data_IF_968548034868
#
_entry.id   IF_968548034868
#
_cell.length_a   1.000
_cell.length_b   1.000
_cell.length_c   1.000
_cell.angle_alpha   90.00
_cell.angle_beta   90.00
_cell.angle_gamma   90.00
#
_symmetry.space_group_name_H-M   'P 1'
#
loop_
_entity.id
_entity.type
_entity.pdbx_description
1 polymer ?
#
# COMPACT_ATOMS: atom_id res chain seq x y z
N UNK A 1 31.38 3.08 8.87
CA UNK A 1 30.07 2.86 8.98
C UNK A 1 30.00 4.03 8.65
N UNK A 2 30.16 5.64 8.97
CA UNK A 2 29.78 6.41 8.19
C UNK A 2 30.13 6.52 6.37
N UNK A 3 30.03 6.61 5.11
CA UNK A 3 30.86 6.94 4.22
C UNK A 3 30.69 8.49 4.02
N UNK A 4 31.80 8.77 3.76
CA UNK A 4 32.30 9.49 3.34
C UNK A 4 31.49 10.57 1.78
N UNK A 5 30.53 11.27 2.51
CA UNK A 5 29.41 12.16 1.97
C UNK A 5 30.25 13.19 1.17
N UNK A 6 30.45 13.64 0.25
CA UNK A 6 29.79 14.74 -0.33
C UNK A 6 28.40 15.26 -0.55
N UNK A 7 28.42 16.18 -0.12
CA UNK A 7 26.76 17.32 0.05
C UNK A 7 26.70 17.18 -1.42
N UNK A 8 27.46 17.53 -2.16
CA UNK A 8 27.26 17.47 -4.15
C UNK A 8 26.91 16.38 -4.86
N UNK A 9 26.79 15.37 -3.83
CA UNK A 9 26.03 13.75 -4.06
C UNK A 9 24.79 13.38 -3.97
N UNK A 10 24.15 14.38 -3.19
CA UNK A 10 22.76 14.25 -2.60
C UNK A 10 21.75 14.58 -3.41
N UNK A 11 21.09 14.15 -4.07
CA UNK A 11 20.21 14.01 -4.72
C UNK A 11 19.16 15.03 -4.21
N UNK A 12 19.11 16.46 -4.22
CA UNK A 12 18.13 17.32 -3.89
C UNK A 12 17.11 17.40 -4.39
N UNK A 13 16.90 17.17 -5.75
CA UNK A 13 15.81 17.13 -6.85
C UNK A 13 14.74 16.38 -5.43
N UNK A 14 15.33 15.03 -5.83
CA UNK A 14 14.16 13.97 -4.99
C UNK A 14 13.81 14.71 -3.33
N UNK A 15 14.24 15.27 -3.43
CA UNK A 15 13.75 15.77 -1.40
C UNK A 15 13.21 16.70 -1.96
N UNK A 16 13.06 17.84 -2.68
CA UNK A 16 12.16 19.20 -3.37
C UNK A 16 11.04 18.32 -3.60
N UNK A 17 11.47 17.52 -4.25
CA UNK A 17 9.78 16.60 -5.07
C UNK A 17 9.44 16.05 -3.72
N UNK A 18 9.64 15.53 -2.99
CA UNK A 18 9.22 14.73 -1.77
C UNK A 18 8.63 15.91 -0.81
N UNK A 19 9.16 16.82 -0.66
CA UNK A 19 8.45 18.25 0.45
C UNK A 19 7.07 18.50 -0.38
N UNK A 20 7.52 19.21 -1.74
CA UNK A 20 6.41 19.06 -2.83
C UNK A 20 4.98 18.90 -2.40
N UNK A 21 5.40 17.59 -2.77
CA UNK A 21 4.41 16.33 -2.35
C UNK A 21 3.47 16.64 -1.62
N UNK A 22 3.83 16.14 -0.39
CA UNK A 22 3.92 16.36 1.27
C UNK A 22 3.31 17.95 1.48
N UNK A 23 3.87 19.10 0.84
CA UNK A 23 2.91 20.68 1.09
C UNK A 23 1.77 19.99 0.41
N UNK A 24 1.05 19.87 -1.01
CA UNK A 24 0.08 19.43 -1.68
C UNK A 24 -0.88 18.49 -0.54
N UNK A 25 -0.53 17.53 -0.34
CA UNK A 25 -0.78 16.83 0.86
C UNK A 25 -1.71 17.47 2.40
N UNK A 26 -0.38 18.19 2.62
CA UNK A 26 -1.28 18.72 4.15
C UNK A 26 -2.16 19.80 3.40
N UNK A 27 -2.08 20.56 2.41
CA UNK A 27 -2.90 21.65 1.88
C UNK A 27 -4.31 20.72 1.92
N UNK A 28 -4.31 19.26 0.98
CA UNK A 28 -5.51 19.21 0.73
C UNK A 28 -6.24 18.39 1.73
N UNK A 29 -5.25 17.33 2.82
CA UNK A 29 -6.13 17.35 3.72
C UNK A 29 -6.74 18.34 4.84
N UNK A 30 -5.98 19.67 4.66
CA UNK A 30 -6.59 20.90 5.55
C UNK A 30 -7.71 21.28 5.07
N UNK A 31 -7.97 20.65 3.78
CA UNK A 31 -9.16 21.27 2.65
C UNK A 31 -10.55 19.97 3.07
N UNK A 32 -9.73 18.90 3.12
CA UNK A 32 -11.10 17.42 3.57
C UNK A 32 -11.45 17.54 5.11
N UNK A 33 -10.52 17.75 6.33
CA UNK A 33 -10.56 17.61 7.41
C UNK A 33 -9.90 18.19 8.16
N UNK A 34 -10.15 19.38 7.94
CA UNK A 34 -8.80 20.48 9.37
C UNK A 34 -8.31 19.56 10.57
N UNK A 35 -9.38 19.13 11.23
CA UNK A 35 -8.74 18.25 12.57
C UNK A 35 -7.49 17.15 11.75
N UNK A 36 -7.47 17.07 10.94
CA UNK A 36 -6.34 15.78 10.73
C UNK A 36 -5.17 16.40 10.15
N UNK A 37 -4.95 17.89 9.98
CA UNK A 37 -4.08 18.90 9.26
C UNK A 37 -2.75 18.97 9.93
N UNK A 38 -2.90 19.01 11.45
CA UNK A 38 -1.80 19.37 12.31
C UNK A 38 -1.50 18.03 12.37
N UNK A 39 -1.82 16.46 12.41
CA UNK A 39 -1.02 15.17 12.62
C UNK A 39 -0.77 14.80 11.58
N UNK A 40 -1.27 15.24 10.18
CA UNK A 40 -0.46 15.00 8.77
C UNK A 40 0.71 16.23 9.26
N UNK A 41 1.31 17.35 9.49
CA UNK A 41 2.24 17.84 9.30
C UNK A 41 3.24 17.73 10.38
N UNK A 42 2.55 16.68 11.35
CA UNK A 42 3.80 16.21 12.19
C UNK A 42 4.20 14.62 11.96
N UNK A 43 3.44 14.08 11.33
CA UNK A 43 3.93 12.38 10.72
C UNK A 43 5.34 13.31 9.47
N UNK A 44 4.50 14.25 8.71
CA UNK A 44 5.22 15.30 7.40
C UNK A 44 6.81 14.88 8.23
N UNK A 45 6.95 16.20 9.19
CA UNK A 45 8.01 16.44 9.78
C UNK A 45 9.11 15.46 10.71
N UNK A 46 8.00 14.00 11.38
CA UNK A 46 8.91 13.01 11.32
C UNK A 46 9.31 12.38 10.37
N UNK A 47 8.85 12.51 9.58
CA UNK A 47 9.08 11.48 8.08
C UNK A 47 10.17 11.73 7.76
N UNK A 48 10.46 13.28 7.24
CA UNK A 48 11.78 14.40 6.92
C UNK A 48 13.03 14.07 7.92
N UNK A 49 12.63 13.90 9.23
CA UNK A 49 13.97 13.70 10.39
C UNK A 49 14.63 12.54 9.72
N UNK A 50 13.51 11.41 9.69
CA UNK A 50 13.96 10.30 9.35
C UNK A 50 14.52 9.91 7.93
N UNK A 51 14.12 10.64 7.37
CA UNK A 51 14.48 10.34 5.84
C UNK A 51 16.03 11.16 6.07
N UNK A 52 16.40 11.96 6.33
CA UNK A 52 17.45 12.94 6.81
C UNK A 52 18.53 11.59 7.30
N UNK A 53 17.90 11.15 8.38
CA UNK A 53 19.16 10.77 9.25
C UNK A 53 19.15 8.85 8.56
N UNK A 54 18.34 7.99 7.77
CA UNK A 54 18.22 7.18 6.98
C UNK A 54 19.40 7.46 6.02
N UNK A 55 19.41 8.42 5.75
CA UNK A 55 20.52 8.99 4.33
C UNK A 55 21.75 9.01 4.80
N UNK A 56 22.17 9.46 5.97
CA UNK A 56 23.48 8.85 6.69
C UNK A 56 23.65 7.80 6.55
N UNK A 57 23.02 6.74 6.86
CA UNK A 57 23.70 5.15 7.09
C UNK A 57 23.88 4.15 5.94
N UNK A 58 24.65 3.28 5.92
CA UNK A 58 24.83 3.16 4.44
C UNK A 58 24.54 1.66 4.68
N UNK A 59 22.81 1.55 3.48
CA UNK A 59 22.33 0.74 3.40
C UNK A 59 22.96 -0.81 3.23
N UNK A 60 24.09 -1.13 3.26
CA UNK A 60 24.81 -2.16 2.92
C UNK A 60 25.09 -3.30 4.31
N UNK A 61 25.11 -1.74 5.54
CA UNK A 61 25.37 -2.72 6.94
C UNK A 61 24.00 -3.10 7.12
N UNK A 62 22.85 -2.54 6.77
CA UNK A 62 21.21 -2.58 7.11
C UNK A 62 20.98 -4.08 6.67
N UNK A 63 21.65 -4.24 5.15
CA UNK A 63 21.44 -5.46 4.28
C UNK A 63 22.05 -7.03 4.90
N UNK A 64 23.16 -6.94 5.99
CA UNK A 64 23.91 -7.67 6.60
C UNK A 64 22.85 -8.27 7.60
N UNK A 65 22.25 -7.51 7.81
CA UNK A 65 21.18 -7.94 9.07
C UNK A 65 19.77 -8.19 8.24
N UNK A 66 19.94 -8.92 7.13
CA UNK A 66 18.78 -9.05 6.95
C UNK A 66 17.53 -10.21 6.85
N UNK A 67 18.45 -11.50 7.37
CA UNK A 67 17.85 -12.63 8.55
C UNK A 67 16.66 -12.08 9.52
N UNK A 68 17.78 -10.81 10.39
CA UNK A 68 17.24 -10.14 11.76
C UNK A 68 15.85 -9.77 10.99
N UNK A 69 15.79 -9.01 10.14
CA UNK A 69 14.75 -8.18 9.87
C UNK A 69 13.85 -9.20 9.41
N UNK A 70 13.98 -10.00 8.85
CA UNK A 70 12.84 -11.22 8.58
C UNK A 70 12.02 -12.10 9.82
N UNK A 71 13.26 -12.05 10.34
CA UNK A 71 12.54 -12.62 11.78
C UNK A 71 11.56 -12.16 12.72
N UNK A 72 12.19 -10.89 12.90
CA UNK A 72 11.55 -8.96 13.56
C UNK A 72 10.53 -9.17 12.53
N UNK A 73 10.05 -9.16 11.20
CA UNK A 73 9.01 -9.11 10.65
C UNK A 73 8.29 -10.76 10.98
N UNK A 74 8.25 -11.38 10.66
CA UNK A 74 7.52 -12.18 11.40
C UNK A 74 6.98 -12.25 12.75
N UNK A 75 7.61 -11.95 13.59
CA UNK A 75 7.12 -11.66 15.07
C UNK A 75 6.23 -10.48 15.15
N UNK A 76 6.30 -8.96 14.38
CA UNK A 76 5.35 -8.12 14.31
C UNK A 76 4.41 -8.55 13.62
N UNK A 77 4.37 -9.43 12.95
CA UNK A 77 2.87 -9.83 11.92
C UNK A 77 2.44 -10.98 12.76
N UNK A 78 3.38 -11.60 13.71
CA UNK A 78 2.54 -12.84 14.58
C UNK A 78 1.63 -12.20 16.12
N UNK A 79 2.74 -10.83 16.22
CA UNK A 79 2.00 -10.00 17.66
C UNK A 79 0.69 -9.25 17.12
N UNK A 80 0.26 -8.85 15.45
CA UNK A 80 -0.57 -8.53 15.16
C UNK A 80 -2.48 -9.80 15.38
N UNK A 81 -1.63 -10.92 14.93
CA UNK A 81 -2.78 -11.98 15.21
C UNK A 81 -3.18 -12.21 16.32
N UNK A 82 -2.50 -12.24 17.52
CA UNK A 82 -2.58 -12.63 19.16
C UNK A 82 -2.97 -11.24 20.06
N UNK A 83 -2.79 -10.35 19.30
CA UNK A 83 -2.59 -8.56 20.30
C UNK A 83 -3.40 -7.71 19.59
N UNK A 84 -3.48 -7.36 18.01
CA UNK A 84 -4.34 -6.87 17.39
C UNK A 84 -5.66 -6.72 17.34
N UNK A 85 -5.76 -4.88 17.23
CA UNK A 85 -6.99 -4.42 18.24
C UNK A 85 -8.00 -4.54 16.57
N UNK A 86 -9.15 -4.91 16.89
CA UNK A 86 -10.15 -4.89 15.82
C UNK A 86 -10.57 -2.84 15.62
N UNK A 87 -10.35 -2.71 14.02
CA UNK A 87 -10.54 -1.75 13.49
C UNK A 87 -11.09 -1.72 12.28
N UNK A 88 -12.57 -1.53 11.91
CA UNK A 88 -13.44 -1.77 10.73
C UNK A 88 -13.48 -3.42 10.32
N UNK A 89 -13.60 -4.16 11.48
CA UNK A 89 -13.92 -5.90 11.17
C UNK A 89 -12.96 -6.51 11.12
N UNK A 90 -11.84 -5.63 11.13
CA UNK A 90 -10.19 -6.77 10.96
C UNK A 90 -9.33 -5.83 11.65
N UNK A 91 -8.50 -7.34 12.44
CA UNK A 91 -7.36 -7.21 13.23
C UNK A 91 -6.06 -7.04 13.06
N UNK A 92 -6.09 -5.75 12.66
CA UNK A 92 -4.56 -5.12 11.82
C UNK A 92 -3.65 -4.03 12.46
N UNK A 93 -3.86 -3.26 13.40
CA UNK A 93 -3.51 -2.23 13.97
C UNK A 93 -3.03 -2.70 15.95
N UNK A 94 -2.02 -2.34 15.73
CA UNK A 94 -1.56 -2.25 17.37
C UNK A 94 -0.87 -0.80 17.99
N UNK A 95 -1.65 -0.68 18.98
CA UNK A 95 -1.98 0.40 19.94
C UNK A 95 -0.21 0.38 20.93
N UNK A 96 0.56 1.77 20.43
CA UNK A 96 1.97 1.48 21.15
C UNK A 96 1.86 3.01 21.69
N UNK A 97 1.94 3.49 23.07
CA UNK A 97 1.63 4.44 23.48
C UNK A 97 0.56 5.57 22.29
N UNK A 98 -0.28 4.48 22.23
CA UNK A 98 -1.50 5.99 21.76
C UNK A 98 -1.52 6.22 20.17
N UNK A 99 -0.07 5.92 19.77
CA UNK A 99 -0.10 5.51 18.37
C UNK A 99 -0.66 4.28 17.54
N UNK A 100 -1.43 4.54 16.64
CA UNK A 100 -1.81 3.49 16.22
C UNK A 100 -0.83 2.67 14.75
N UNK A 101 0.03 1.71 14.84
CA UNK A 101 0.39 1.00 13.95
C UNK A 101 0.46 -0.03 13.16
N UNK A 102 0.54 -0.04 12.11
CA UNK A 102 0.28 -1.10 11.01
C UNK A 102 1.00 -2.12 10.86
N UNK A 103 1.87 -3.17 11.29
CA UNK A 103 2.68 -3.82 11.32
C UNK A 103 3.26 -4.53 9.51
N UNK A 104 2.14 -4.51 8.74
CA UNK A 104 1.64 -5.10 7.62
C UNK A 104 2.56 -4.22 6.63
N UNK A 105 2.57 -2.76 6.88
CA UNK A 105 2.72 -1.39 6.10
C UNK A 105 4.61 -1.52 6.30
N UNK A 106 5.10 -1.89 7.17
CA UNK A 106 6.28 -2.22 7.43
C UNK A 106 7.19 -3.24 7.09
N UNK A 107 6.19 -4.48 7.11
CA UNK A 107 6.77 -5.93 6.33
C UNK A 107 6.71 -5.64 5.27
N UNK A 108 5.99 -5.29 4.26
CA UNK A 108 6.34 -4.45 2.62
C UNK A 108 8.40 -3.48 2.38
N UNK A 109 8.41 -3.15 3.80
CA UNK A 109 9.52 -2.51 3.13
C UNK A 109 10.62 -3.56 3.57
N UNK A 110 10.34 -4.62 5.12
CA UNK A 110 11.31 -5.46 6.09
C UNK A 110 11.60 -6.39 4.47
N UNK A 111 10.35 -6.93 3.67
CA UNK A 111 10.27 -7.93 3.02
C UNK A 111 10.94 -7.48 1.21
N UNK A 112 10.86 -6.49 1.06
CA UNK A 112 11.62 -5.78 0.05
C UNK A 112 13.27 -5.57 0.32
N UNK A 113 13.36 -5.15 0.97
CA UNK A 113 15.18 -5.62 2.15
C UNK A 113 15.96 -7.55 2.12
N UNK A 114 15.01 -7.72 2.74
CA UNK A 114 14.90 -8.88 2.89
C UNK A 114 15.21 -9.83 1.33
N UNK A 115 14.61 -10.11 0.66
CA UNK A 115 14.51 -10.57 -0.81
C UNK A 115 15.76 -9.69 -1.31
N UNK A 116 15.45 -8.44 -1.82
CA UNK A 116 17.18 -8.01 -2.58
C UNK A 116 18.00 -8.84 -2.38
N UNK A 117 18.40 -8.67 -1.05
CA UNK A 117 19.45 -9.19 -0.02
C UNK A 117 19.57 -10.90 -0.34
N UNK A 118 18.42 -11.32 -0.11
CA UNK A 118 18.59 -13.03 -0.50
C UNK A 118 18.82 -13.41 -2.17
N UNK A 119 18.20 -12.88 -2.98
CA UNK A 119 18.41 -12.39 -4.35
C UNK A 119 19.62 -12.38 -4.61
N UNK A 120 20.08 -11.37 -4.39
CA UNK A 120 21.94 -11.20 -4.68
C UNK A 120 22.99 -11.95 -4.26
N UNK A 121 22.71 -12.44 -2.59
CA UNK A 121 23.10 -13.65 -2.62
C UNK A 121 23.18 -14.89 -3.29
N UNK A 122 22.15 -15.36 -3.81
CA UNK A 122 21.85 -16.64 -4.56
C UNK A 122 22.13 -16.10 -5.93
N UNK A 123 22.08 -15.10 -6.71
CA UNK A 123 21.83 -14.67 -7.92
C UNK A 123 22.08 -15.89 -8.76
N UNK A 124 23.61 -16.25 -8.76
CA UNK A 124 24.03 -17.34 -10.15
C UNK A 124 23.26 -18.42 -10.00
N UNK A 125 22.42 -18.77 -8.62
CA UNK A 125 21.71 -20.20 -8.39
C UNK A 125 20.35 -19.69 -8.47
N UNK A 126 19.78 -18.89 -8.81
CA UNK A 126 18.60 -17.93 -8.90
C UNK A 126 17.20 -19.05 -9.42
N UNK A 127 17.36 -19.62 -10.29
CA UNK A 127 16.91 -20.43 -11.02
C UNK A 127 16.74 -21.71 -11.36
N UNK A 128 17.80 -22.39 -9.97
CA UNK A 128 17.68 -23.43 -9.32
C UNK A 128 16.22 -23.61 -8.44
N UNK A 129 15.72 -25.01 -8.88
CA UNK A 129 14.76 -25.35 -7.82
C UNK A 129 14.69 -25.03 -6.93
N UNK A 130 15.55 -25.67 -5.84
CA UNK A 130 16.23 -25.22 -4.39
C UNK A 130 16.07 -24.21 -3.87
N UNK A 131 16.38 -22.93 -4.71
CA UNK A 131 16.22 -21.67 -4.76
C UNK A 131 15.27 -20.93 -4.77
N UNK A 132 14.55 -21.80 -5.93
CA UNK A 132 12.72 -21.23 -6.12
C UNK A 132 11.78 -21.28 -4.46
N UNK A 133 12.05 -22.53 -4.82
CA UNK A 133 11.09 -23.16 -3.35
C UNK A 133 11.55 -22.79 -2.14
N UNK A 134 12.91 -22.58 -1.73
CA UNK A 134 13.07 -21.40 -0.68
C UNK A 134 12.33 -20.32 -0.74
N UNK A 135 12.51 -19.37 -1.50
CA UNK A 135 11.91 -18.57 -1.71
C UNK A 135 10.39 -18.35 -1.44
N UNK A 136 9.82 -19.14 -2.25
CA UNK A 136 8.42 -18.98 -2.63
C UNK A 136 7.72 -19.64 -0.81
N UNK A 137 8.30 -20.67 -0.39
CA UNK A 137 8.46 -21.06 1.34
C UNK A 137 8.47 -19.23 2.07
N UNK A 138 9.01 -19.01 1.90
CA UNK A 138 10.56 -17.74 2.84
C UNK A 138 9.23 -16.59 2.43
N UNK A 139 8.56 -16.41 1.52
CA UNK A 139 7.28 -15.03 0.99
C UNK A 139 5.97 -15.86 1.44
N UNK A 140 5.76 -17.16 1.12
CA UNK A 140 4.84 -17.81 1.66
C UNK A 140 4.50 -17.75 2.88
N UNK A 141 5.25 -18.11 4.20
CA UNK A 141 5.00 -17.64 5.31
C UNK A 141 4.40 -15.84 5.85
N UNK A 142 4.95 -15.09 5.75
CA UNK A 142 4.25 -13.92 6.03
C UNK A 142 3.22 -13.58 5.27
N UNK A 143 2.90 -14.06 3.95
CA UNK A 143 1.81 -13.81 3.24
C UNK A 143 0.71 -14.08 3.71
N UNK A 144 0.82 -15.47 4.06
CA UNK A 144 -0.15 -16.44 4.64
C UNK A 144 -0.81 -15.65 6.38
N UNK A 145 -0.01 -14.77 6.50
CA UNK A 145 0.02 -14.19 8.09
C UNK A 145 -0.81 -12.84 7.76
N UNK A 146 -0.26 -12.38 6.54
CA UNK A 146 -1.20 -11.14 6.75
C UNK A 146 -2.42 -11.52 5.85
N UNK A 147 -2.83 -12.71 5.35
CA UNK A 147 -3.89 -13.12 4.72
C UNK A 147 -4.85 -13.19 6.11
N UNK A 148 -4.41 -13.60 6.81
CA UNK A 148 -5.39 -13.92 7.84
C UNK A 148 -5.54 -12.75 8.92
N UNK A 149 -5.24 -11.44 8.76
CA UNK A 149 -4.97 -10.51 8.91
C UNK A 149 -6.32 -9.85 8.75
N UNK A 150 -7.39 -10.44 7.82
CA UNK A 150 -7.97 -10.18 6.67
C UNK A 150 -8.27 -8.81 5.71
N UNK A 151 -6.60 -8.60 5.33
CA UNK A 151 -6.20 -7.62 4.74
C UNK A 151 -5.65 -8.23 3.18
N UNK A 152 -6.64 -8.32 2.15
CA UNK A 152 -6.53 -8.83 0.95
C UNK A 152 -6.16 -7.79 0.39
N UNK A 153 -6.15 -6.71 0.07
CA UNK A 153 -5.43 -5.42 -0.81
C UNK A 153 -3.89 -5.57 -0.47
N UNK A 154 -3.48 -5.53 0.52
CA UNK A 154 -1.91 -5.97 1.66
C UNK A 154 -1.36 -6.62 0.53
N UNK A 155 -2.02 -7.76 1.06
CA UNK A 155 -1.68 -9.28 0.42
C UNK A 155 -1.38 -9.91 -0.48
N UNK A 156 -2.39 -9.07 -1.75
CA UNK A 156 -2.14 -8.90 -3.58
C UNK A 156 -0.76 -7.90 -3.53
N UNK A 157 -0.94 -6.73 -2.80
CA UNK A 157 0.26 -5.60 -3.06
C UNK A 157 1.57 -6.86 -2.61
N UNK A 158 1.71 -7.47 -1.65
CA UNK A 158 2.98 -7.51 -1.44
C UNK A 158 3.58 -8.81 -2.48
N UNK A 159 2.28 -9.68 -2.96
CA UNK A 159 2.85 -10.90 -4.10
C UNK A 159 3.31 -10.07 -5.34
N UNK A 160 2.27 -8.63 -5.29
CA UNK A 160 2.77 -7.89 -6.46
C UNK A 160 4.64 -7.24 -6.28
N UNK A 161 4.64 -7.11 -5.17
CA UNK A 161 6.24 -6.68 -5.11
C UNK A 161 7.52 -7.60 -4.96
N UNK A 162 6.66 -8.83 -4.84
CA UNK A 162 7.33 -10.09 -5.04
C UNK A 162 7.57 -10.43 -6.24
N UNK A 163 7.23 -10.66 -7.16
CA UNK A 163 6.77 -10.67 -8.34
C UNK A 163 8.05 -9.85 -9.13
N UNK A 164 7.86 -8.26 -8.82
CA UNK A 164 8.65 -7.03 -9.78
C UNK A 164 10.55 -7.24 -9.06
N UNK A 165 10.12 -8.30 -7.44
CA UNK A 165 12.08 -8.44 -6.97
C UNK A 165 12.36 -8.97 -7.59
N UNK A 166 11.53 -10.29 -8.13
CA UNK A 166 11.84 -11.69 -8.85
C UNK A 166 12.52 -11.41 -9.97
N UNK A 167 11.66 -10.62 -10.78
CA UNK A 167 11.90 -9.99 -12.31
C UNK A 167 12.97 -9.70 -11.79
N UNK A 168 13.41 -8.46 -11.59
CA UNK A 168 14.55 -7.19 -11.44
C UNK A 168 15.91 -8.05 -10.90
N UNK A 169 15.74 -9.56 -10.11
CA UNK A 169 16.49 -10.33 -9.90
C UNK A 169 17.25 -11.19 -10.77
N UNK A 170 16.40 -11.62 -12.31
CA UNK A 170 16.77 -12.19 -13.24
C UNK A 170 16.12 -13.33 -13.11
N UNK A 171 14.67 -13.70 -12.67
CA UNK A 171 14.50 -14.86 -12.99
C UNK A 171 14.03 -15.32 -14.15
N UNK A 172 14.10 -16.57 -14.63
CA UNK A 172 13.95 -16.72 -15.86
C UNK A 172 12.54 -16.75 -16.97
N UNK A 173 11.86 -16.11 -17.74
CA UNK A 173 11.37 -15.51 -18.29
C UNK A 173 10.19 -17.26 -18.16
N UNK A 174 11.00 -18.52 -18.68
CA UNK A 174 10.37 -19.32 -18.00
C UNK A 174 9.33 -19.87 -17.25
N UNK A 175 10.17 -19.52 -15.70
CA UNK A 175 9.36 -19.44 -14.70
C UNK A 175 8.31 -18.71 -14.71
N UNK A 176 8.70 -17.33 -15.24
CA UNK A 176 7.98 -16.02 -15.34
C UNK A 176 5.96 -16.82 -15.89
N UNK A 177 6.42 -17.18 -17.22
CA UNK A 177 5.38 -17.46 -18.20
C UNK A 177 4.71 -18.78 -17.65
N UNK A 178 5.10 -19.56 -16.84
CA UNK A 178 4.56 -21.12 -16.44
C UNK A 178 4.43 -20.49 -15.07
N UNK A 179 4.64 -19.52 -14.31
CA UNK A 179 3.79 -19.47 -13.35
C UNK A 179 2.13 -18.33 -13.50
N UNK A 180 2.56 -18.07 -14.83
CA UNK A 180 1.14 -17.27 -14.83
C UNK A 180 0.54 -17.96 -15.90
N UNK A 181 0.51 -18.96 -16.59
CA UNK A 181 0.12 -19.82 -17.41
C UNK A 181 -0.74 -20.39 -15.83
N UNK A 182 -0.42 -21.22 -15.02
CA UNK A 182 -1.04 -21.17 -13.78
C UNK A 182 -1.76 -20.57 -12.88
N UNK A 183 -1.03 -19.29 -12.75
CA UNK A 183 -1.89 -18.14 -11.66
C UNK A 183 -3.51 -17.53 -12.48
N UNK A 184 -3.09 -17.41 -14.11
CA UNK A 184 -4.15 -16.55 -14.64
C UNK A 184 -5.60 -17.67 -14.55
N UNK A 185 -5.28 -18.83 -15.46
CA UNK A 185 -6.52 -19.91 -14.99
C UNK A 185 -7.37 -19.52 -13.48
N UNK A 186 -5.96 -19.86 -12.26
CA UNK A 186 -6.62 -20.35 -11.18
C UNK A 186 -7.52 -18.91 -10.87
N UNK A 187 -7.13 -17.59 -10.53
CA UNK A 187 -7.46 -16.55 -10.59
C UNK A 187 -9.23 -16.65 -11.04
N UNK A 188 -8.94 -16.66 -12.24
CA UNK A 188 -10.40 -16.85 -12.97
C UNK A 188 -11.15 -17.82 -12.65
N UNK A 189 -11.11 -19.18 -12.38
CA UNK A 189 -11.76 -20.00 -11.41
C UNK A 189 -12.12 -19.86 -10.14
N UNK A 190 -11.10 -19.06 -9.06
CA UNK A 190 -11.70 -18.56 -7.54
C UNK A 190 -13.02 -17.38 -7.95
N UNK A 191 -12.78 -16.84 -9.13
CA UNK A 191 -13.70 -15.46 -9.00
C UNK A 191 -14.51 -16.30 -9.75
N UNK A 192 -14.73 -16.93 -10.77
CA UNK A 192 -16.02 -17.71 -11.21
C UNK A 192 -16.57 -18.42 -9.63
N UNK A 193 -16.19 -19.20 -9.11
CA UNK A 193 -16.47 -20.25 -8.02
C UNK A 193 -16.98 -19.09 -6.98
N UNK A 194 -16.17 -17.87 -6.45
CA UNK A 194 -16.73 -17.13 -5.52
C UNK A 194 -17.93 -15.99 -5.97
N UNK A 195 -18.14 -16.09 -6.92
CA UNK A 195 -19.42 -15.25 -7.82
C UNK A 195 -20.37 -15.75 -7.74
N UNK A 196 -20.47 -17.45 -7.56
CA UNK A 196 -21.80 -18.29 -7.01
C UNK A 196 -22.71 -17.43 -5.79
N UNK A 197 -23.65 -17.80 -5.65
CA UNK A 197 -24.19 -17.49 -4.66
C UNK A 197 -24.59 -17.67 -3.49
N UNK A 198 -23.72 -19.25 -3.20
CA UNK A 198 -23.97 -20.03 -2.62
C UNK A 198 -22.28 -20.03 -2.30
N UNK A 199 -21.61 -19.51 -2.35
CA UNK A 199 -19.70 -19.62 -2.42
C UNK A 199 -19.87 -19.23 -0.86
N UNK A 200 -19.18 -19.65 -0.06
CA UNK A 200 -18.48 -20.05 0.83
C UNK A 200 -16.29 -19.53 1.04
N UNK A 201 -16.41 -19.88 -0.18
CA UNK A 201 -14.81 -19.93 -0.48
C UNK A 201 -14.03 -18.42 -0.05
N UNK A 202 -14.91 -16.89 -0.12
CA UNK A 202 -14.57 -15.83 -0.10
C UNK A 202 -15.47 -15.21 1.19
N UNK A 203 -14.94 -14.37 1.99
CA UNK A 203 -15.54 -14.10 3.11
C UNK A 203 -16.64 -13.06 2.41
N UNK A 204 -17.73 -12.51 2.79
CA UNK A 204 -18.82 -11.45 2.45
C UNK A 204 -18.51 -10.19 2.08
N UNK A 205 -17.40 -9.53 2.76
CA UNK A 205 -16.93 -8.19 2.46
C UNK A 205 -15.89 -8.88 1.06
N UNK A 206 -14.98 -9.40 1.38
CA UNK A 206 -14.46 -9.64 -0.10
C UNK A 206 -15.13 -10.13 -1.60
N UNK A 207 -16.11 -10.94 -1.45
CA UNK A 207 -17.12 -11.19 -2.50
C UNK A 207 -18.04 -9.67 -2.67
N UNK A 208 -17.87 -9.06 -1.79
CA UNK A 208 -18.63 -7.83 -2.86
C UNK A 208 -18.05 -6.47 -2.95
N UNK A 209 -16.88 -6.91 -2.66
CA UNK A 209 -15.53 -5.79 -3.53
C UNK A 209 -14.90 -6.50 -4.93
N UNK A 210 -15.14 -7.64 -5.12
CA UNK A 210 -15.07 -8.11 -6.36
C UNK A 210 -16.34 -7.65 -7.38
N UNK A 211 -17.78 -8.17 -6.99
CA UNK A 211 -18.92 -7.71 -7.56
C UNK A 211 -18.98 -6.02 -7.75
N UNK A 212 -18.40 -5.07 -6.51
CA UNK A 212 -18.67 -4.04 -6.76
C UNK A 212 -17.67 -3.35 -7.83
N UNK A 213 -16.93 -3.57 -8.28
CA UNK A 213 -15.67 -3.73 -9.53
C UNK A 213 -15.94 -4.13 -10.41
N UNK A 214 -17.00 -5.42 -10.65
CA UNK A 214 -16.97 -6.15 -12.39
C UNK A 214 -18.91 -5.57 -12.14
N UNK A 215 -19.18 -4.88 -11.49
CA UNK A 215 -20.58 -4.80 -11.98
C UNK A 215 -21.15 -3.36 -11.13
N UNK A 216 -20.39 -2.30 -10.58
CA UNK A 216 -20.55 -0.92 -10.07
C UNK A 216 -22.26 -0.32 -10.09
N UNK A 217 -23.10 -0.78 -11.20
CA UNK A 217 -23.83 -0.20 -11.29
C UNK A 217 -24.84 -0.52 -10.60
N UNK A 218 -24.83 -1.88 -10.31
CA UNK A 218 -25.65 -3.13 -9.28
C UNK A 218 -25.44 -2.98 -8.03
N UNK A 219 -24.79 -2.46 -7.50
CA UNK A 219 -23.74 -2.57 -5.95
C UNK A 219 -23.25 -0.72 -6.26
N UNK A 220 -23.95 0.05 -6.39
CA UNK A 220 -24.26 1.14 -6.71
C UNK A 220 -24.73 2.08 -5.04
N UNK A 221 -25.19 1.30 -4.30
CA UNK A 221 -26.18 1.87 -3.54
C UNK A 221 -25.75 1.56 -1.91
N UNK A 222 -23.87 0.82 -2.03
CA UNK A 222 -22.85 0.45 -0.98
C UNK A 222 -21.60 0.61 -1.52
N UNK A 223 -20.93 -0.26 -1.63
CA UNK A 223 -19.41 -0.27 -1.89
C UNK A 223 -19.11 0.65 -3.19
N UNK A 224 -20.04 0.61 -4.37
CA UNK A 224 -19.29 0.71 -5.69
C UNK A 224 -20.08 2.60 -5.61
N UNK A 225 -20.52 2.89 -4.33
CA UNK A 225 -21.05 4.42 -4.09
C UNK A 225 -20.17 5.51 -3.92
N UNK A 226 -18.86 4.79 -2.81
CA UNK A 226 -17.68 5.52 -2.64
C UNK A 226 -17.00 5.79 -4.08
N UNK A 227 -16.85 4.51 -4.81
CA UNK A 227 -16.25 4.57 -6.20
C UNK A 227 -16.84 5.79 -7.28
N UNK A 228 -17.85 5.71 -7.39
CA UNK A 228 -19.16 6.46 -8.18
C UNK A 228 -19.26 8.01 -7.65
N UNK A 229 -19.30 8.22 -6.30
CA UNK A 229 -19.29 9.62 -5.97
C UNK A 229 -17.44 10.27 -6.00
N UNK A 230 -16.78 9.49 -5.94
CA UNK A 230 -15.11 10.01 -6.34
C UNK A 230 -15.38 10.20 -7.45
N UNK A 231 -15.63 9.30 -8.39
CA UNK A 231 -15.73 9.97 -10.29
C UNK A 231 -16.40 11.13 -10.41
N UNK A 232 -17.14 10.79 -9.96
CA UNK A 232 -18.09 12.11 -10.15
C UNK A 232 -17.76 13.71 -9.33
N UNK A 233 -16.75 13.83 -8.00
CA UNK A 233 -16.12 14.39 -7.68
C UNK A 233 -15.00 15.10 -8.84
N UNK A 234 -14.20 13.61 -9.06
CA UNK A 234 -12.93 14.34 -9.87
C UNK A 234 -13.95 14.61 -11.11
N UNK A 235 -14.75 14.58 -12.02
CA UNK A 235 -15.66 15.42 -13.05
C UNK A 235 -16.23 16.50 -12.83
N UNK A 236 -16.21 16.81 -11.66
CA UNK A 236 -17.61 18.18 -11.86
C UNK A 236 -16.35 19.12 -11.40
N UNK A 237 -15.12 19.11 -11.14
CA UNK A 237 -13.59 19.92 -11.48
C UNK A 237 -13.53 20.25 -12.34
N UNK A 238 -14.14 19.86 -13.64
CA UNK A 238 -13.70 20.24 -14.91
C UNK A 238 -12.21 20.77 -14.93
N UNK A 239 -11.82 21.51 -16.21
CA UNK A 239 -10.52 21.89 -15.96
C UNK A 239 -9.53 22.82 -14.94
N UNK A 240 -10.70 23.80 -14.44
CA UNK A 240 -9.96 24.47 -13.79
C UNK A 240 -10.10 24.33 -12.30
N UNK A 241 -10.85 23.38 -11.56
CA UNK A 241 -11.54 22.99 -10.07
C UNK A 241 -12.31 24.01 -9.69
N UNK A 242 -13.02 23.68 -8.70
CA UNK A 242 -13.92 24.57 -8.14
C UNK A 242 -13.82 25.62 -6.89
N UNK A 243 -12.44 25.44 -7.06
CA UNK A 243 -11.39 26.36 -6.17
C UNK A 243 -11.31 25.49 -4.83
N UNK A 244 -9.53 26.11 -4.25
CA UNK A 244 -9.22 25.67 -3.35
C UNK A 244 -10.17 25.69 -1.39
N UNK A 245 -10.95 24.96 -0.92
CA UNK A 245 -11.50 25.32 0.59
C UNK A 245 -12.70 25.10 -0.01
N UNK A 246 -13.16 25.16 -1.49
CA UNK A 246 -14.86 25.39 -1.66
C UNK A 246 -15.54 24.83 -1.04
N UNK A 247 -16.65 25.73 -0.11
CA UNK A 247 -17.92 25.76 1.03
C UNK A 247 -19.02 25.17 0.06
N UNK A 248 -19.55 24.62 -1.31
CA UNK A 248 -20.46 24.10 -1.71
C UNK A 248 -20.91 22.98 -1.00
N UNK A 249 -22.22 23.23 -0.93
CA UNK A 249 -23.32 21.87 -0.03
C UNK A 249 -22.77 20.90 -1.28
N UNK A 250 -22.79 21.15 -2.44
CA UNK A 250 -22.78 19.81 -3.68
C UNK A 250 -21.00 19.40 -3.09
N UNK A 251 -20.65 20.05 -2.51
CA UNK A 251 -18.91 19.25 -2.34
C UNK A 251 -18.92 17.99 -1.66
N UNK A 252 -17.88 17.20 -2.24
CA UNK A 252 -17.27 15.68 -1.89
C UNK A 252 -17.61 15.96 -0.11
N UNK A 253 -16.71 16.82 -0.02
CA UNK A 253 -16.28 17.01 1.56
C UNK A 253 -16.94 17.76 2.66
N UNK A 254 -18.46 18.48 1.87
CA UNK A 254 -19.48 19.17 2.70
C UNK A 254 -20.25 17.98 2.63
N UNK A 255 -20.65 17.48 1.23
CA UNK A 255 -22.36 16.66 1.31
C UNK A 255 -21.83 15.26 2.17
N UNK A 256 -20.90 15.12 2.72
CA UNK A 256 -20.71 13.55 3.29
C UNK A 256 -21.01 12.15 2.09
N UNK A 257 -20.88 12.86 1.14
CA UNK A 257 -20.82 12.00 -0.59
C UNK A 257 -19.87 10.55 -0.19
N UNK A 258 -18.45 11.19 0.52
CA UNK A 258 -17.34 10.34 0.20
C UNK A 258 -17.16 10.37 1.85
N UNK A 259 -16.98 8.93 2.45
CA UNK A 259 -16.47 8.42 3.85
C UNK A 259 -14.90 8.55 3.08
N UNK A 260 -14.35 8.48 4.62
CA UNK A 260 -12.67 9.04 4.35
C UNK A 260 -11.72 9.86 3.21
N UNK A 261 -12.71 10.67 2.80
CA UNK A 261 -12.41 12.09 2.34
C UNK A 261 -10.64 12.30 1.99
N UNK A 262 -10.37 12.41 3.56
CA UNK A 262 -8.72 12.73 3.54
C UNK A 262 -8.32 12.21 3.43
N UNK A 263 -8.33 11.11 3.84
CA UNK A 263 -7.52 9.46 2.90
C UNK A 263 -7.37 8.77 2.15
N UNK A 264 -8.82 7.68 1.89
CA UNK A 264 -8.64 6.68 0.88
C UNK A 264 -9.19 7.57 -0.53
N UNK A 265 -9.75 8.74 -0.25
CA UNK A 265 -10.17 9.26 -1.41
C UNK A 265 -9.58 10.92 -1.70
N UNK A 266 -8.64 11.01 -1.19
CA UNK A 266 -8.05 12.16 -1.47
C UNK A 266 -7.51 13.06 -2.33
N UNK A 267 -7.81 11.78 -3.30
CA UNK A 267 -7.57 12.46 -5.05
C UNK A 267 -8.99 12.98 -5.48
N UNK A 268 -10.01 12.68 -5.22
CA UNK A 268 -11.09 13.14 -5.35
C UNK A 268 -11.75 14.58 -4.87
N UNK A 269 -10.89 14.58 -3.60
CA UNK A 269 -10.98 15.96 -3.23
C UNK A 269 -9.75 17.34 -4.09
N UNK A 270 -8.46 16.79 -4.19
CA UNK A 270 -7.79 17.95 -5.27
C UNK A 270 -8.50 17.99 -6.93
N UNK A 271 -8.99 16.53 -7.66
CA UNK A 271 -9.54 16.81 -8.67
C UNK A 271 -10.94 17.93 -8.74
N UNK A 272 -11.95 17.68 -7.86
CA UNK A 272 -12.74 18.61 -7.52
C UNK A 272 -12.36 19.92 -7.57
N UNK A 273 -11.35 19.95 -6.10
CA UNK A 273 -10.68 21.78 -5.86
C UNK A 273 -10.24 22.29 -7.26
N UNK A 274 -8.87 21.37 -7.60
CA UNK A 274 -7.97 22.22 -8.59
C UNK A 274 -8.32 21.99 -10.15
N UNK A 275 -9.44 21.20 -10.22
CA UNK A 275 -9.31 20.61 -11.90
C UNK A 275 -8.62 19.50 -12.53
N UNK A 276 -8.70 19.63 -13.67
CA UNK A 276 -7.84 18.98 -14.60
C UNK A 276 -6.17 19.43 -14.60
N UNK A 277 -6.19 20.78 -14.46
CA UNK A 277 -4.62 21.01 -14.90
C UNK A 277 -3.92 21.22 -13.36
N UNK A 278 -5.00 21.34 -12.25
CA UNK A 278 -3.88 20.96 -11.06
C UNK A 278 -4.21 19.52 -10.66
N UNK A 279 -4.54 18.25 -10.78
CA UNK A 279 -4.43 17.09 -10.55
C UNK A 279 -3.16 16.87 -11.66
#
# INVERSE_FOLDING_TARGET
MFKNYRLRDYDFKLIILVLALSAVGIMTIGSAEPAQQSRQMAGVAAGVVIMIALSFFNYSVILKLYWLMYIGNLVLLGLVIIMGEEGNGAQRWLKIGGLQFQPSELAKILLILFFAQFIMKYKEKLNTFRVIASIAVLMGVPWIMVLKQPALSTSIVLIFIFCVILYVGGISYKLVFGALAVAIPAVVILVSLAMQPDSTILETYQKNRILAFVNPEEYSTDLAYQQLNSVMAIGSGELDGKGYKNNEITSVKNGNFLSEAETDFIFAVIGEEFGFKGS
#
